data_IF_692173210588
#
_entry.id   IF_692173210588
#
_cell.length_a   1.000
_cell.length_b   1.000
_cell.length_c   1.000
_cell.angle_alpha   90.00
_cell.angle_beta   90.00
_cell.angle_gamma   90.00
#
_symmetry.space_group_name_H-M   'P 1'
#
loop_
_entity.id
_entity.type
_entity.pdbx_description
1 polymer ?
#
# COMPACT_ATOMS: atom_id res chain seq x y z
N UNK A 1 3.70 7.84 14.83
CA UNK A 1 5.13 6.63 15.20
C UNK A 1 5.71 7.22 13.71
N UNK A 2 6.60 7.86 13.98
CA UNK A 2 7.27 7.87 12.36
C UNK A 2 8.16 6.86 12.28
N UNK A 3 8.43 5.71 11.07
CA UNK A 3 9.07 5.03 10.49
C UNK A 3 9.82 5.46 9.41
N UNK A 4 11.08 5.30 9.08
CA UNK A 4 11.87 5.68 7.95
C UNK A 4 12.68 4.05 7.87
N UNK A 5 12.49 4.31 6.16
CA UNK A 5 13.33 2.76 6.24
C UNK A 5 14.07 3.35 4.46
N UNK A 6 14.84 2.37 4.35
CA UNK A 6 15.96 2.77 2.67
C UNK A 6 15.90 1.25 2.23
N UNK A 7 15.67 0.94 1.28
CA UNK A 7 16.25 -0.36 0.52
C UNK A 7 16.49 -0.27 -0.90
N UNK A 8 17.41 -1.23 -1.30
CA UNK A 8 18.77 -1.73 -2.77
C UNK A 8 17.79 -2.24 -3.11
N UNK A 9 16.67 -2.14 -4.30
CA UNK A 9 16.20 -2.87 -5.30
C UNK A 9 16.96 -2.91 -6.79
N UNK A 10 17.98 -4.17 -6.95
CA UNK A 10 18.88 -4.53 -8.17
C UNK A 10 18.39 -4.33 -9.07
N UNK A 11 17.43 -3.43 -9.69
CA UNK A 11 16.64 -3.33 -10.81
C UNK A 11 17.06 -1.53 -11.18
N UNK A 12 17.22 -1.21 -12.42
CA UNK A 12 17.00 -0.02 -12.97
C UNK A 12 15.85 1.04 -12.63
N UNK A 13 14.89 1.84 -12.35
CA UNK A 13 14.37 3.05 -11.73
C UNK A 13 12.97 2.60 -12.49
N UNK A 14 12.94 2.95 -13.91
CA UNK A 14 11.81 2.83 -14.58
C UNK A 14 10.98 1.34 -14.34
N UNK A 15 12.22 0.36 -14.24
CA UNK A 15 11.72 -0.99 -13.65
C UNK A 15 10.73 -0.82 -12.66
N UNK A 16 11.53 -0.27 -11.52
CA UNK A 16 10.96 -0.18 -9.83
C UNK A 16 10.01 0.10 -9.98
N UNK A 17 9.64 1.66 -10.60
CA UNK A 17 8.66 2.65 -10.42
C UNK A 17 7.39 2.26 -11.24
N UNK A 18 7.45 1.10 -12.17
CA UNK A 18 6.33 0.53 -13.13
C UNK A 18 5.91 -0.53 -11.88
N UNK A 19 6.64 -1.56 -10.92
CA UNK A 19 6.18 -2.48 -10.37
C UNK A 19 5.81 -1.40 -9.35
N UNK A 20 6.27 -0.43 -8.24
CA UNK A 20 5.34 -0.26 -7.11
C UNK A 20 4.04 0.90 -7.58
N UNK A 21 3.55 0.98 -9.40
CA UNK A 21 2.42 1.85 -9.59
C UNK A 21 1.39 0.10 -10.20
N UNK A 22 2.02 -1.14 -9.67
CA UNK A 22 0.95 -1.95 -10.48
C UNK A 22 0.52 -2.52 -10.03
N UNK A 23 -0.98 -3.16 -9.87
CA UNK A 23 -1.98 -3.70 -8.59
C UNK A 23 -1.63 -5.13 -8.95
N UNK A 24 -1.27 -5.91 -9.76
CA UNK A 24 -0.87 -7.28 -9.67
C UNK A 24 0.71 -7.33 -8.75
N UNK A 25 1.51 -6.64 -8.35
CA UNK A 25 2.47 -6.76 -8.28
C UNK A 25 2.93 -6.28 -6.93
N UNK A 26 1.94 -5.18 -6.28
CA UNK A 26 1.68 -4.80 -5.55
C UNK A 26 1.04 -5.50 -4.17
N UNK A 27 -0.31 -6.54 -4.81
CA UNK A 27 -1.09 -7.61 -4.25
C UNK A 27 -0.11 -9.02 -3.90
N UNK A 28 0.60 -9.25 -5.04
CA UNK A 28 1.81 -10.73 -4.84
C UNK A 28 2.88 -9.70 -3.68
N UNK A 29 3.37 -8.47 -3.36
CA UNK A 29 4.48 -7.86 -2.23
C UNK A 29 3.24 -7.66 -0.78
N UNK A 30 2.39 -7.34 -1.01
CA UNK A 30 1.39 -7.23 0.30
C UNK A 30 0.91 -8.30 0.91
N UNK A 31 1.77 -8.86 2.36
CA UNK A 31 1.10 -10.06 2.95
C UNK A 31 -0.12 -9.91 3.04
N UNK A 32 -0.81 -11.33 3.07
CA UNK A 32 -2.58 -11.01 3.38
C UNK A 32 -3.17 -10.02 2.66
N UNK A 33 -3.08 -9.96 1.30
CA UNK A 33 -3.66 -9.28 0.81
C UNK A 33 -4.55 -10.05 -0.29
N UNK A 34 -6.04 -9.68 -0.10
CA UNK A 34 -6.52 -10.71 -0.09
C UNK A 34 -7.46 -10.01 -1.94
N UNK A 35 -7.30 -8.90 -1.97
CA UNK A 35 -7.86 -8.10 -3.36
C UNK A 35 -7.09 -6.58 -3.32
N UNK A 36 -6.75 -6.01 -4.28
CA UNK A 36 -6.35 -4.74 -4.50
C UNK A 36 -6.83 -4.22 -6.01
N UNK A 37 -7.46 -3.20 -5.91
CA UNK A 37 -8.23 -2.57 -6.92
C UNK A 37 -7.33 -1.20 -7.06
N UNK A 38 -7.12 -1.22 -8.46
CA UNK A 38 -7.56 0.36 -8.87
C UNK A 38 -8.56 1.34 -9.08
N UNK A 39 -8.77 2.27 -8.44
CA UNK A 39 -10.14 3.00 -8.64
C UNK A 39 -9.69 3.78 -9.15
N UNK A 40 -8.77 4.60 -9.40
CA UNK A 40 -8.22 5.76 -10.20
C UNK A 40 -6.95 5.87 -10.94
N UNK A 41 -6.71 6.57 -11.19
CA UNK A 41 -5.03 7.13 -11.82
C UNK A 41 -4.15 6.77 -10.75
N UNK A 42 -4.50 7.33 -9.73
CA UNK A 42 -3.61 7.65 -8.19
C UNK A 42 -3.94 7.10 -7.10
N UNK A 43 -5.54 6.10 -7.17
CA UNK A 43 -6.36 5.96 -5.82
C UNK A 43 -6.51 4.25 -6.02
N UNK A 44 -6.36 3.41 -4.81
CA UNK A 44 -6.12 2.14 -4.74
C UNK A 44 -6.76 1.89 -3.90
N UNK A 45 -7.71 0.48 -4.06
CA UNK A 45 -8.49 0.17 -2.38
C UNK A 45 -8.10 -1.56 -2.39
N UNK A 46 -7.76 -1.62 -0.86
CA UNK A 46 -7.49 -3.17 -0.87
C UNK A 46 -8.05 -3.50 0.46
N UNK A 47 -8.29 -4.58 0.22
CA UNK A 47 -8.54 -5.67 1.39
C UNK A 47 -7.44 -7.04 1.60
N UNK A 48 -7.10 -6.67 3.07
CA UNK A 48 -5.53 -7.31 3.52
C UNK A 48 -6.42 -8.11 5.23
N UNK A 49 -5.89 -9.42 5.09
CA UNK A 49 -5.90 -10.22 6.41
C UNK A 49 -4.92 -10.14 7.18
N UNK A 50 -4.57 -9.63 8.23
CA UNK A 50 -3.62 -9.46 9.00
C UNK A 50 -3.90 -11.01 10.29
N UNK A 51 -2.25 -11.28 10.31
CA UNK A 51 -2.94 -12.33 11.40
C UNK A 51 -1.81 -11.84 12.31
N UNK A 52 -2.22 -11.45 13.70
CA UNK A 52 -1.19 -10.99 14.69
C UNK A 52 -1.28 -11.87 15.72
N UNK A 53 -0.55 -12.78 16.34
CA UNK A 53 -0.40 -13.60 17.24
C UNK A 53 -1.95 -14.27 17.16
N UNK A 54 -2.67 -14.47 18.14
CA UNK A 54 -4.17 -15.41 17.89
C UNK A 54 -5.22 -14.45 17.13
N UNK A 55 -5.11 -13.28 16.82
CA UNK A 55 -5.74 -12.40 16.48
C UNK A 55 -5.65 -12.83 14.47
N UNK A 56 -6.95 -12.70 13.78
CA UNK A 56 -6.93 -12.61 12.72
C UNK A 56 -8.09 -11.64 12.56
N UNK A 57 -7.61 -10.68 11.77
CA UNK A 57 -8.50 -9.52 11.41
C UNK A 57 -8.65 -9.42 9.87
N UNK A 58 -9.68 -8.72 9.60
CA UNK A 58 -10.00 -8.23 8.01
C UNK A 58 -9.95 -6.79 7.81
N UNK A 59 -8.84 -6.21 7.02
CA UNK A 59 -9.16 -4.45 7.13
C UNK A 59 -9.19 -4.26 5.85
N UNK A 60 -10.31 -2.78 5.48
CA UNK A 60 -10.37 -2.74 4.42
C UNK A 60 -9.82 -1.05 4.53
N UNK A 61 -9.17 -0.73 3.23
CA UNK A 61 -7.99 0.37 3.33
C UNK A 61 -8.03 1.12 2.12
N UNK A 62 -8.35 2.78 1.78
CA UNK A 62 -7.96 3.11 0.79
C UNK A 62 -6.45 3.68 1.05
N UNK A 63 -5.82 4.12 -0.40
CA UNK A 63 -4.40 4.54 -0.36
C UNK A 63 -4.70 5.66 -1.64
N UNK A 64 -4.05 6.95 -1.96
CA UNK A 64 -3.92 7.81 -2.38
C UNK A 64 -2.63 7.89 -2.36
N UNK A 65 -2.19 8.36 -3.96
CA UNK A 65 -0.76 8.79 -4.41
C UNK A 65 -0.71 10.10 -4.64
N UNK A 66 -0.08 11.49 -3.83
CA UNK A 66 -0.20 12.81 -4.05
C UNK A 66 1.64 13.11 -4.39
N UNK A 67 1.76 14.25 -4.81
CA UNK A 67 3.06 15.01 -4.90
C UNK A 67 3.82 14.28 -6.51
N UNK A 68 3.18 13.24 -7.22
CA UNK A 68 3.44 12.42 -7.88
C UNK A 68 4.91 13.19 -9.00
N UNK A 69 5.75 12.71 -8.69
CA UNK A 69 7.03 13.31 -10.16
C UNK A 69 7.68 11.86 -10.50
N UNK A 70 6.98 11.43 -11.42
CA UNK A 70 7.68 10.24 -12.38
C UNK A 70 8.80 10.33 -12.87
N UNK A 71 9.99 9.16 -12.73
CA UNK A 71 9.67 7.76 -12.03
C UNK A 71 10.25 8.25 -10.52
N UNK A 72 10.71 9.54 -9.52
CA UNK A 72 11.40 9.81 -9.08
C UNK A 72 10.63 9.90 -7.57
N UNK A 73 9.49 10.34 -7.52
CA UNK A 73 9.02 9.84 -5.66
C UNK A 73 7.16 10.29 -5.49
N UNK A 74 6.64 9.68 -5.16
CA UNK A 74 5.16 10.78 -4.63
C UNK A 74 5.16 10.46 -3.17
N UNK A 75 4.19 10.90 -2.48
CA UNK A 75 3.47 10.65 -1.36
C UNK A 75 2.20 9.80 -1.49
N UNK A 76 2.36 8.58 -0.21
CA UNK A 76 1.17 8.19 -0.09
C UNK A 76 0.46 8.72 1.25
N UNK A 77 -0.67 8.65 0.66
CA UNK A 77 -2.04 8.84 2.51
C UNK A 77 -2.61 7.56 2.08
N UNK A 78 -3.05 7.07 3.41
CA UNK A 78 -3.50 5.62 3.51
C UNK A 78 -4.81 5.96 4.41
N UNK A 79 -5.39 5.62 4.74
CA UNK A 79 -6.64 5.33 5.76
C UNK A 79 -7.06 3.26 5.23
N UNK A 80 -7.41 3.32 6.94
CA UNK A 80 -7.93 1.72 7.47
C UNK A 80 -9.09 1.73 7.80
N UNK A 81 -10.13 1.16 7.90
CA UNK A 81 -11.69 0.46 7.91
C UNK A 81 -11.20 -0.38 8.65
N UNK A 82 -11.01 -1.65 10.00
CA UNK A 82 -10.95 -2.66 10.37
C UNK A 82 -12.28 -2.88 11.24
N UNK A 83 -13.45 -2.52 10.94
CA UNK A 83 -14.60 -3.18 11.27
C UNK A 83 -14.88 -2.50 12.89
N UNK A 84 -15.03 -3.16 13.69
CA UNK A 84 -14.80 -3.37 15.23
C UNK A 84 -13.54 -2.99 15.56
N UNK A 85 -12.59 -3.13 15.24
CA UNK A 85 -11.26 -2.98 15.21
C UNK A 85 -10.82 -1.55 15.36
N UNK A 86 -11.22 -0.48 14.79
CA UNK A 86 -11.40 0.86 14.42
C UNK A 86 -11.02 1.47 12.90
N UNK A 87 -10.63 2.78 13.07
CA UNK A 87 -10.11 3.28 12.02
C UNK A 87 -8.55 3.73 12.30
N UNK A 88 -8.04 3.79 10.83
CA UNK A 88 -6.64 4.37 10.77
C UNK A 88 -6.32 5.07 9.78
N UNK A 89 -5.56 6.31 9.68
CA UNK A 89 -4.91 7.18 8.90
C UNK A 89 -3.35 6.80 9.31
N UNK A 90 -2.78 7.13 7.77
CA UNK A 90 -1.27 7.33 7.79
C UNK A 90 -0.50 7.61 6.60
N UNK A 91 0.28 8.14 6.52
CA UNK A 91 1.10 8.45 5.53
C UNK A 91 2.30 7.99 4.98
N UNK A 92 3.39 8.31 4.14
CA UNK A 92 4.87 7.85 3.64
C UNK A 92 5.36 9.21 2.34
#
# INVERSE_FOLDING_TARGET
MDMSGEYVIPADRETVWKALNDPDVLRRAIPGCDELNKVSENELEAKVTAKVGPVKARFAGGVRLENIRAPVSYSIVGEGKGGAAGFAKGGA
#
